data_IF_350008649051
#
_entry.id   IF_350008649051
#
_cell.length_a   1.000
_cell.length_b   1.000
_cell.length_c   1.000
_cell.angle_alpha   90.00
_cell.angle_beta   90.00
_cell.angle_gamma   90.00
#
_symmetry.space_group_name_H-M   'P 1'
#
loop_
_entity.id
_entity.type
_entity.pdbx_description
1 polymer ?
#
# COMPACT_ATOMS: atom_id res chain seq x y z
N UNK A 1 2.73 33.54 -32.02
CA UNK A 1 2.28 32.14 -32.78
C UNK A 1 3.73 31.06 -32.39
N UNK A 2 3.21 30.32 -31.73
CA UNK A 2 3.93 29.08 -31.54
C UNK A 2 3.95 28.05 -32.33
N UNK A 3 4.99 27.29 -32.83
CA UNK A 3 5.17 25.96 -33.74
C UNK A 3 5.92 25.05 -32.97
N UNK A 4 4.79 23.68 -32.61
CA UNK A 4 5.34 22.86 -31.91
C UNK A 4 6.53 22.23 -32.73
N UNK A 5 6.13 21.90 -34.04
CA UNK A 5 7.17 21.02 -34.90
C UNK A 5 8.55 21.57 -34.71
N UNK A 6 8.97 23.09 -34.80
CA UNK A 6 9.82 23.56 -34.76
C UNK A 6 10.77 24.11 -33.42
N UNK A 7 9.61 23.87 -32.19
CA UNK A 7 10.07 24.31 -31.43
C UNK A 7 10.08 25.63 -30.71
N UNK A 8 9.69 26.85 -31.72
CA UNK A 8 10.01 27.57 -31.68
C UNK A 8 8.60 28.87 -31.95
N UNK A 9 9.12 29.96 -31.18
CA UNK A 9 7.68 31.11 -31.46
C UNK A 9 8.26 32.42 -32.33
N UNK A 10 7.07 32.64 -32.96
CA UNK A 10 7.02 33.14 -34.26
C UNK A 10 8.18 34.82 -33.29
N UNK A 11 8.43 35.46 -34.80
CA UNK A 11 9.65 36.47 -34.58
C UNK A 11 8.79 37.38 -33.80
N UNK A 12 9.08 38.15 -33.03
CA UNK A 12 9.02 39.39 -31.54
C UNK A 12 7.36 39.16 -30.73
N UNK A 13 6.91 37.62 -30.84
CA UNK A 13 5.97 37.01 -29.68
C UNK A 13 6.75 36.11 -28.70
N UNK A 14 5.86 36.40 -27.04
CA UNK A 14 6.70 36.00 -26.18
C UNK A 14 5.46 34.54 -26.51
N UNK A 15 6.05 33.09 -26.16
CA UNK A 15 5.16 31.69 -26.05
C UNK A 15 5.36 31.64 -24.93
N UNK A 16 6.25 31.85 -23.88
CA UNK A 16 7.16 31.18 -22.73
C UNK A 16 5.50 30.65 -21.73
N UNK A 17 4.44 31.75 -21.88
CA UNK A 17 3.23 31.69 -21.02
C UNK A 17 2.50 30.34 -21.70
N UNK A 18 2.19 30.53 -22.44
CA UNK A 18 1.77 29.39 -23.42
C UNK A 18 2.14 27.85 -23.57
N UNK A 19 3.77 27.97 -23.73
CA UNK A 19 4.64 26.82 -23.38
C UNK A 19 4.64 26.02 -21.78
N UNK A 20 4.44 26.82 -20.95
CA UNK A 20 4.25 26.12 -19.44
C UNK A 20 3.16 26.17 -19.11
N UNK A 21 1.66 26.82 -19.74
CA UNK A 21 0.91 26.44 -19.73
C UNK A 21 0.60 24.64 -20.06
N UNK A 22 1.22 24.05 -21.14
CA UNK A 22 1.29 22.88 -21.60
C UNK A 22 1.96 22.27 -21.63
N UNK A 23 2.92 22.19 -20.30
CA UNK A 23 4.05 21.54 -20.02
C UNK A 23 3.63 20.40 -19.73
N UNK A 24 4.19 19.27 -20.01
CA UNK A 24 3.70 17.89 -19.63
C UNK A 24 4.31 17.46 -18.17
N UNK A 25 5.15 17.70 -17.91
CA UNK A 25 5.62 17.53 -16.61
C UNK A 25 5.18 18.36 -15.51
N UNK A 26 4.60 20.02 -15.83
CA UNK A 26 4.09 20.05 -14.84
C UNK A 26 2.78 19.73 -14.90
N UNK A 27 2.53 19.50 -13.13
CA UNK A 27 1.32 18.87 -12.60
C UNK A 27 0.47 19.05 -11.73
N UNK A 28 1.24 20.30 -11.22
CA UNK A 28 0.54 21.13 -9.97
C UNK A 28 0.39 22.72 -10.26
N UNK A 29 -0.12 23.50 -9.92
CA UNK A 29 -0.45 24.83 -9.90
C UNK A 29 -1.50 25.42 -9.12
N UNK A 30 -0.53 26.46 -8.73
CA UNK A 30 -0.92 27.28 -7.26
C UNK A 30 -1.05 28.62 -8.28
N UNK A 31 -2.55 29.31 -7.68
CA UNK A 31 -2.04 30.82 -8.29
C UNK A 31 -3.06 31.51 -7.37
N UNK A 32 -2.45 33.10 -7.12
CA UNK A 32 -3.04 33.82 -5.95
C UNK A 32 -3.21 34.81 -7.19
N UNK A 33 -3.86 35.98 -6.62
CA UNK A 33 -4.11 37.07 -6.98
C UNK A 33 -4.59 38.60 -5.53
N UNK A 34 -3.72 39.51 -6.57
CA UNK A 34 -3.38 40.81 -5.24
C UNK A 34 -3.76 42.03 -5.54
N UNK A 35 -5.01 42.86 -5.17
CA UNK A 35 -4.78 44.32 -5.58
C UNK A 35 -3.43 45.13 -5.12
N UNK A 36 -2.90 45.83 -6.04
CA UNK A 36 -1.65 46.55 -5.20
C UNK A 36 -2.21 48.08 -5.89
N UNK A 37 -2.75 48.96 -4.43
CA UNK A 37 -2.63 50.45 -4.60
C UNK A 37 -1.60 50.79 -5.19
N UNK A 38 -1.26 51.57 -6.12
CA UNK A 38 0.32 52.41 -6.19
C UNK A 38 -0.07 53.62 -6.67
N UNK A 39 0.74 55.07 -6.17
CA UNK A 39 0.15 56.41 -6.00
C UNK A 39 0.12 56.77 -7.28
N UNK A 40 -0.43 56.02 -8.88
CA UNK A 40 -0.70 56.55 -9.78
C UNK A 40 -1.76 55.98 -10.40
N UNK A 41 -2.86 54.13 -10.01
CA UNK A 41 -3.47 53.50 -10.45
C UNK A 41 -3.64 52.06 -9.36
N UNK A 42 -4.43 51.97 -9.34
CA UNK A 42 -4.91 50.51 -8.58
C UNK A 42 -4.95 49.55 -9.49
N UNK A 43 -3.71 48.83 -9.52
CA UNK A 43 -3.52 47.64 -9.83
C UNK A 43 -3.52 46.06 -9.40
N UNK A 44 -3.61 44.84 -10.51
CA UNK A 44 -3.96 44.29 -9.95
C UNK A 44 -3.09 42.95 -10.52
N UNK A 45 -2.33 42.59 -9.60
CA UNK A 45 -1.02 41.17 -9.55
C UNK A 45 -1.84 39.58 -9.71
N UNK A 46 -1.90 39.17 -11.14
CA UNK A 46 -2.07 37.34 -10.70
C UNK A 46 -0.98 37.17 -11.00
N UNK A 47 -0.75 36.12 -10.15
CA UNK A 47 0.56 35.02 -10.27
C UNK A 47 0.11 33.34 -9.91
N UNK A 48 0.72 32.57 -11.11
CA UNK A 48 0.75 31.38 -11.05
C UNK A 48 1.81 30.84 -11.07
N UNK A 49 2.21 29.53 -9.97
CA UNK A 49 3.86 28.78 -9.65
C UNK A 49 3.32 27.80 -10.17
N UNK A 50 4.07 26.78 -11.22
CA UNK A 50 3.08 25.72 -11.66
C UNK A 50 4.74 24.38 -11.58
N UNK A 51 4.67 23.53 -10.61
CA UNK A 51 5.50 22.34 -10.10
C UNK A 51 5.25 20.92 -11.09
N UNK A 52 5.96 20.40 -11.21
CA UNK A 52 7.70 20.93 -11.60
C UNK A 52 7.78 21.51 -12.69
N UNK A 53 8.13 23.20 -12.36
CA UNK A 53 8.61 23.71 -13.66
C UNK A 53 8.65 23.47 -14.91
N UNK A 54 8.23 24.59 -15.91
CA UNK A 54 8.45 23.94 -17.34
C UNK A 54 9.77 25.00 -17.72
N UNK A 55 9.69 25.07 -18.98
CA UNK A 55 10.56 25.88 -20.09
C UNK A 55 11.91 25.19 -20.15
N UNK A 56 11.99 24.39 -19.54
CA UNK A 56 13.65 23.77 -20.00
C UNK A 56 13.91 24.07 -20.96
N UNK A 57 15.64 25.07 -21.05
CA UNK A 57 15.89 24.95 -22.46
C UNK A 57 17.40 23.74 -22.35
N UNK A 58 17.87 23.63 -23.19
CA UNK A 58 18.95 23.10 -23.81
C UNK A 58 19.63 23.62 -25.08
N UNK A 59 21.20 23.91 -24.70
CA UNK A 59 21.67 24.12 -25.60
C UNK A 59 21.57 25.75 -26.13
N UNK A 60 20.46 27.05 -25.29
CA UNK A 60 20.04 28.04 -25.61
C UNK A 60 19.04 27.87 -26.16
N UNK A 61 18.26 26.45 -26.68
CA UNK A 61 16.72 26.68 -27.31
C UNK A 61 15.78 25.65 -26.52
N UNK A 62 14.84 26.24 -26.26
CA UNK A 62 13.69 25.53 -25.10
C UNK A 62 12.96 24.34 -25.79
N UNK A 63 13.05 23.38 -25.46
CA UNK A 63 12.72 22.42 -25.46
C UNK A 63 11.05 22.05 -25.97
N UNK A 64 10.77 21.17 -26.26
CA UNK A 64 9.11 21.16 -26.61
C UNK A 64 8.63 20.38 -25.56
N UNK A 65 7.04 21.35 -25.27
CA UNK A 65 6.64 21.25 -24.13
C UNK A 65 5.91 19.91 -23.98
N UNK A 66 5.67 19.15 -24.92
CA UNK A 66 4.94 17.83 -24.90
C UNK A 66 5.46 16.97 -26.03
N UNK A 67 5.41 15.67 -25.61
CA UNK A 67 5.81 14.68 -27.04
C UNK A 67 4.44 14.30 -27.64
N UNK A 68 3.96 14.63 -29.03
CA UNK A 68 3.58 14.63 -30.14
C UNK A 68 3.21 13.01 -30.08
N UNK A 69 1.93 12.72 -29.82
CA UNK A 69 1.15 11.49 -30.25
C UNK A 69 -0.22 11.24 -29.87
N UNK A 70 -0.62 9.47 -29.87
CA UNK A 70 -1.94 9.15 -28.96
C UNK A 70 -1.98 9.72 -27.45
N UNK A 71 -3.11 10.16 -27.03
CA UNK A 71 -2.99 10.56 -25.96
C UNK A 71 -2.92 9.65 -25.12
N UNK A 72 -2.47 10.00 -23.73
CA UNK A 72 -2.16 8.68 -22.32
C UNK A 72 -1.28 7.80 -23.14
N UNK A 73 -0.78 7.49 -24.13
CA UNK A 73 0.31 6.73 -25.00
C UNK A 73 1.32 6.40 -23.61
N UNK A 74 1.83 7.27 -22.96
CA UNK A 74 2.76 7.52 -22.01
C UNK A 74 2.62 7.81 -21.01
N UNK A 75 1.77 7.20 -20.13
CA UNK A 75 0.86 7.38 -19.19
C UNK A 75 1.86 6.00 -18.55
N UNK A 76 3.43 5.45 -18.03
CA UNK A 76 3.82 4.63 -18.20
C UNK A 76 3.64 4.19 -16.43
N UNK A 77 3.78 5.25 -16.06
CA UNK A 77 3.79 5.34 -14.32
C UNK A 77 2.93 3.95 -14.22
N UNK A 78 3.21 2.66 -13.00
CA UNK A 78 2.22 2.01 -12.64
C UNK A 78 1.25 2.21 -12.36
N UNK A 79 0.41 3.62 -11.49
CA UNK A 79 -0.17 4.07 -10.73
C UNK A 79 -0.51 5.27 -11.56
N UNK A 80 -0.25 5.57 -12.55
CA UNK A 80 -0.67 6.75 -13.69
C UNK A 80 -2.15 5.87 -14.57
N UNK A 81 -3.61 6.75 -14.28
CA UNK A 81 -4.97 6.44 -15.03
C UNK A 81 -4.91 7.40 -16.15
N UNK A 82 -5.32 7.01 -17.53
CA UNK A 82 -5.45 7.99 -18.73
C UNK A 82 -6.91 8.71 -18.11
N UNK A 83 -7.21 9.69 -17.19
CA UNK A 83 -8.15 10.69 -17.35
C UNK A 83 -8.75 10.93 -18.86
N UNK A 84 -9.60 11.02 -19.07
CA UNK A 84 -10.52 10.92 -20.64
C UNK A 84 -10.89 12.39 -20.71
N UNK A 85 -10.98 12.68 -22.07
CA UNK A 85 -12.26 14.14 -22.01
C UNK A 85 -13.16 13.46 -21.99
N UNK A 86 -14.23 14.57 -21.61
CA UNK A 86 -15.88 13.74 -22.08
C UNK A 86 -16.47 13.73 -23.39
N UNK A 87 -15.54 14.51 -24.43
CA UNK A 87 -15.91 13.91 -25.86
C UNK A 87 -15.26 12.79 -26.29
N UNK A 88 -14.72 12.05 -25.34
CA UNK A 88 -13.54 11.39 -25.58
C UNK A 88 -12.25 11.45 -26.99
N UNK A 89 -12.38 12.52 -27.19
CA UNK A 89 -11.74 13.28 -28.06
C UNK A 89 -9.90 13.53 -27.69
N UNK A 90 -9.74 13.23 -26.33
CA UNK A 90 -7.92 13.20 -25.99
C UNK A 90 -8.41 12.96 -24.26
N UNK A 91 -7.29 13.08 -23.48
CA UNK A 91 -7.17 12.85 -22.26
C UNK A 91 -5.48 13.47 -21.51
N UNK A 92 -5.74 13.19 -20.37
CA UNK A 92 -4.36 13.73 -19.92
C UNK A 92 -3.96 12.73 -19.05
N UNK A 93 -2.56 12.42 -18.56
CA UNK A 93 -2.30 11.54 -17.80
C UNK A 93 -2.48 12.04 -16.29
N UNK A 94 -3.10 10.89 -15.34
CA UNK A 94 -3.06 11.13 -14.16
C UNK A 94 -1.68 11.13 -13.77
N UNK A 95 -1.74 12.26 -12.28
CA UNK A 95 -0.82 12.12 -11.57
C UNK A 95 -1.63 11.81 -10.29
N UNK A 96 -1.40 10.41 -9.69
CA UNK A 96 -1.85 9.71 -8.83
C UNK A 96 -1.68 10.97 -7.20
N UNK A 97 -2.51 11.68 -6.92
CA UNK A 97 -2.83 12.16 -5.43
C UNK A 97 -1.85 10.89 -4.63
N UNK A 98 -2.82 10.15 -4.75
CA UNK A 98 -2.49 8.76 -3.96
C UNK A 98 -2.34 7.48 -5.20
N UNK A 99 -1.04 7.16 -5.25
CA UNK A 99 -0.48 6.21 -6.10
C UNK A 99 -1.00 4.95 -5.29
N UNK A 100 -1.44 4.77 -4.05
CA UNK A 100 -1.46 3.47 -3.71
C UNK A 100 -3.12 3.02 -3.83
N UNK A 101 -4.06 4.39 -4.35
CA UNK A 101 -5.63 3.93 -4.54
C UNK A 101 -6.24 3.70 -3.04
N UNK A 102 -5.48 4.15 -1.81
CA UNK A 102 -6.20 3.36 -0.53
C UNK A 102 -6.19 4.83 0.27
N UNK A 103 -7.41 4.80 0.94
CA UNK A 103 -6.90 6.02 2.35
C UNK A 103 -7.05 5.45 3.94
N UNK A 104 -5.98 5.50 4.58
CA UNK A 104 -5.67 5.20 6.03
C UNK A 104 -6.99 6.26 6.94
N UNK A 105 -7.62 5.46 7.68
CA UNK A 105 -8.84 5.61 8.42
C UNK A 105 -8.04 6.54 9.75
N UNK A 106 -9.11 7.16 10.59
CA UNK A 106 -9.04 7.36 12.18
C UNK A 106 -7.30 7.94 12.21
N UNK A 107 -7.19 8.81 10.99
CA UNK A 107 -5.77 9.52 11.00
C UNK A 107 -4.15 8.97 11.20
N UNK A 108 -4.42 7.32 10.53
CA UNK A 108 -3.23 6.63 10.22
C UNK A 108 -2.65 7.91 9.18
N UNK A 109 -1.21 7.24 8.57
CA UNK A 109 -0.36 7.96 8.13
C UNK A 109 -0.27 7.10 6.46
N UNK A 110 0.05 7.36 5.60
CA UNK A 110 -0.13 6.32 4.35
C UNK A 110 1.39 6.60 4.16
N UNK A 111 1.97 5.76 4.29
CA UNK A 111 3.22 5.10 3.32
C UNK A 111 3.39 5.36 2.06
N UNK A 112 3.74 6.03 0.83
CA UNK A 112 3.45 5.95 -0.36
C UNK A 112 4.26 4.72 -0.62
N UNK A 113 5.52 4.84 -0.38
CA UNK A 113 6.44 3.31 -1.18
C UNK A 113 5.93 2.52 -0.58
N UNK A 114 5.59 1.84 0.41
CA UNK A 114 5.45 0.71 0.36
C UNK A 114 3.33 0.51 0.30
N UNK A 115 2.67 1.61 0.30
CA UNK A 115 1.41 1.02 0.14
C UNK A 115 0.98 0.56 1.50
N UNK A 116 1.53 1.02 2.78
CA UNK A 116 1.29 0.94 3.75
C UNK A 116 0.69 1.79 4.98
N UNK A 117 -0.84 1.63 6.08
CA UNK A 117 -1.07 2.45 6.83
C UNK A 117 0.00 2.69 8.35
N UNK A 118 0.57 3.51 8.64
CA UNK A 118 0.77 3.62 9.75
C UNK A 118 -0.33 3.97 10.83
N UNK A 119 -0.93 2.95 11.89
CA UNK A 119 -1.95 3.24 12.26
C UNK A 119 -1.43 3.84 13.85
N UNK A 120 -2.23 4.88 14.56
CA UNK A 120 -1.87 5.59 15.59
C UNK A 120 -2.52 4.27 16.80
N UNK A 121 -2.11 4.80 17.40
CA UNK A 121 -1.83 3.40 18.91
C UNK A 121 -3.32 3.22 19.21
N UNK A 122 -3.84 1.78 19.55
CA UNK A 122 -5.29 1.14 19.74
C UNK A 122 -6.01 1.46 18.54
N UNK A 123 -5.35 1.24 16.74
CA UNK A 123 -5.83 1.02 16.14
C UNK A 123 -5.17 0.16 15.31
N UNK A 124 -5.83 -0.90 14.35
CA UNK A 124 -5.15 -2.03 13.79
C UNK A 124 -5.43 -1.88 12.15
N UNK A 125 -5.32 -2.66 11.18
CA UNK A 125 -5.58 -3.09 10.12
C UNK A 125 -5.14 -2.38 8.97
N UNK A 126 -5.26 -2.93 7.51
CA UNK A 126 -4.70 -2.30 6.28
C UNK A 126 -4.85 -0.85 6.35
N UNK A 127 -6.27 -0.44 6.32
CA UNK A 127 -6.26 0.88 6.69
C UNK A 127 -6.92 1.06 7.77
N UNK A 128 -6.13 0.92 9.20
CA UNK A 128 -6.91 1.25 11.10
C UNK A 128 -8.29 1.86 10.99
N UNK A 129 -8.89 0.58 9.82
CA UNK A 129 -10.36 0.77 10.15
C UNK A 129 -10.77 0.05 11.39
N UNK A 130 -9.68 -1.03 12.05
CA UNK A 130 -9.98 -1.45 13.48
C UNK A 130 -9.84 -1.12 14.86
N UNK A 131 -10.74 -0.76 16.10
CA UNK A 131 -10.43 0.43 17.15
C UNK A 131 -10.19 -1.36 17.99
N UNK A 132 -8.44 -0.89 18.50
CA UNK A 132 -8.40 -2.33 19.64
C UNK A 132 -9.05 -1.93 20.81
N UNK A 133 -10.03 -2.15 21.39
CA UNK A 133 -10.70 -2.21 22.45
C UNK A 133 -11.00 -3.47 23.28
N UNK A 134 -10.09 -4.37 23.12
CA UNK A 134 -10.10 -5.58 24.00
C UNK A 134 -10.22 -5.32 25.26
N UNK A 135 -11.12 -5.67 26.02
CA UNK A 135 -10.85 -5.59 27.31
C UNK A 135 -10.25 -6.59 28.02
N UNK A 136 -8.95 -6.69 28.84
CA UNK A 136 -8.45 -8.03 29.50
C UNK A 136 -9.13 -8.01 31.05
N UNK A 137 -9.66 -9.24 30.87
CA UNK A 137 -11.06 -9.51 32.73
C UNK A 137 -9.86 -10.25 33.22
N UNK A 138 -8.55 -10.88 32.73
CA UNK A 138 -7.76 -11.44 33.78
C UNK A 138 -6.08 -11.35 33.24
N UNK A 139 -5.46 -10.60 32.88
CA UNK A 139 -4.39 -9.88 32.17
C UNK A 139 -4.05 -8.61 32.00
N UNK A 140 -2.97 -7.87 31.11
CA UNK A 140 -2.95 -6.84 30.59
C UNK A 140 -2.94 -6.54 29.09
N UNK A 141 -3.16 -5.46 28.70
CA UNK A 141 -3.32 -5.32 27.55
C UNK A 141 -1.93 -5.26 26.66
N UNK A 142 -1.59 -5.58 25.99
CA UNK A 142 -0.50 -5.36 24.64
C UNK A 142 -1.34 -4.45 23.74
N UNK A 143 -0.86 -2.97 23.69
CA UNK A 143 -1.23 -1.86 23.07
C UNK A 143 -0.62 -2.24 20.61
N UNK A 144 0.63 -3.08 20.65
CA UNK A 144 1.89 -3.24 20.28
C UNK A 144 0.66 -4.33 19.06
N UNK A 145 0.16 -5.55 19.66
CA UNK A 145 -0.54 -6.32 19.14
C UNK A 145 -1.67 -6.40 19.06
N UNK A 146 -2.71 -5.43 20.24
CA UNK A 146 -3.75 -5.41 20.10
C UNK A 146 -4.58 -6.55 20.81
N UNK A 147 -3.58 -7.34 21.66
CA UNK A 147 -4.19 -8.61 22.14
C UNK A 147 -3.65 -8.41 24.08
N UNK A 148 -4.44 -9.66 24.43
CA UNK A 148 -4.32 -9.46 25.86
C UNK A 148 -3.32 -10.93 26.55
N UNK A 149 -2.58 -10.05 27.47
CA UNK A 149 -1.58 -11.49 28.14
C UNK A 149 -2.25 -11.47 29.00
N UNK A 150 -2.50 -12.94 29.36
CA UNK A 150 -3.16 -13.32 30.27
C UNK A 150 -2.45 -13.84 31.53
N UNK A 151 -3.07 -13.53 32.67
CA UNK A 151 -2.59 -13.70 33.78
C UNK A 151 -2.47 -15.76 34.11
N UNK A 152 -1.76 -15.87 34.67
CA UNK A 152 -1.38 -17.72 34.73
C UNK A 152 -3.40 -18.13 35.31
N UNK A 153 -3.28 -19.30 34.50
CA UNK A 153 -4.32 -20.49 34.82
C UNK A 153 -5.60 -19.36 34.14
N UNK A 154 -5.58 -18.55 33.48
CA UNK A 154 -6.03 -17.94 32.36
C UNK A 154 -6.24 -17.71 30.77
N UNK A 155 -7.12 -17.51 29.96
CA UNK A 155 -6.91 -17.71 28.63
C UNK A 155 -7.75 -17.80 28.14
N UNK A 156 -7.35 -17.51 26.32
CA UNK A 156 -8.68 -16.48 25.41
C UNK A 156 -8.32 -15.15 25.28
N UNK A 157 -8.99 -15.10 24.09
CA UNK A 157 -8.59 -13.23 23.55
C UNK A 157 -8.59 -12.02 24.66
N UNK A 158 -9.95 -12.23 25.92
CA UNK A 158 -9.58 -11.63 25.99
C UNK A 158 -9.64 -12.15 27.96
N UNK A 159 -8.72 -13.41 28.06
CA UNK A 159 -8.53 -13.97 29.30
C UNK A 159 -9.79 -13.61 30.20
N UNK A 160 -10.75 -14.18 29.70
CA UNK A 160 -12.07 -14.29 30.05
C UNK A 160 -12.03 -15.90 31.08
N UNK A 161 -11.30 -16.50 30.13
CA UNK A 161 -11.65 -18.04 30.48
C UNK A 161 -10.42 -18.72 31.24
N UNK A 162 -11.48 -19.19 32.64
CA UNK A 162 -10.66 -20.08 34.07
C UNK A 162 -10.03 -21.04 33.14
N UNK A 163 -8.53 -21.46 32.78
CA UNK A 163 -7.99 -22.36 31.97
C UNK A 163 -7.53 -23.54 33.41
N UNK A 164 -8.10 -24.87 33.67
CA UNK A 164 -7.46 -25.32 34.72
C UNK A 164 -6.08 -26.35 33.95
N UNK A 165 -4.81 -26.46 35.24
CA UNK A 165 -3.83 -26.92 35.32
C UNK A 165 -3.45 -28.48 34.59
N UNK A 166 -2.90 -29.17 34.14
CA UNK A 166 -1.24 -28.71 34.42
C UNK A 166 -0.66 -27.96 33.24
N UNK A 167 0.57 -27.86 33.03
CA UNK A 167 0.92 -26.85 32.30
C UNK A 167 1.19 -26.94 30.60
N UNK A 168 1.31 -27.89 30.13
CA UNK A 168 1.51 -28.45 28.58
C UNK A 168 0.47 -29.54 28.24
N UNK A 169 0.39 -28.82 26.64
CA UNK A 169 -0.14 -29.09 25.72
C UNK A 169 1.20 -30.69 25.45
N UNK A 170 1.01 -31.45 25.63
CA UNK A 170 1.35 -32.60 25.47
C UNK A 170 0.47 -33.86 25.58
N UNK A 171 -0.54 -33.88 25.01
CA UNK A 171 -1.45 -35.32 24.63
C UNK A 171 -0.75 -35.21 23.26
N UNK A 172 0.40 -35.33 22.99
CA UNK A 172 0.73 -36.03 21.46
C UNK A 172 1.56 -37.04 22.19
N UNK A 173 1.25 -38.21 22.70
CA UNK A 173 1.83 -39.53 23.67
C UNK A 173 2.27 -40.39 22.05
N UNK A 174 3.33 -40.00 21.83
CA UNK A 174 4.31 -41.24 20.55
C UNK A 174 4.78 -42.91 21.53
N UNK A 175 3.99 -43.64 21.33
CA UNK A 175 4.41 -44.78 21.94
C UNK A 175 4.91 -45.91 20.96
N UNK A 176 6.18 -45.37 21.06
CA UNK A 176 7.28 -46.28 20.14
C UNK A 176 7.96 -45.36 19.33
N UNK A 177 9.36 -45.51 19.02
CA UNK A 177 10.59 -44.74 18.58
C UNK A 177 11.09 -44.63 17.30
N UNK A 178 9.28 -44.37 16.36
CA UNK A 178 10.17 -43.64 15.08
C UNK A 178 8.53 -43.31 14.28
N UNK A 179 8.35 -42.28 13.78
CA UNK A 179 7.28 -41.26 13.27
C UNK A 179 7.88 -40.99 12.12
N UNK A 180 6.93 -40.68 10.91
CA UNK A 180 7.16 -39.74 10.07
C UNK A 180 6.26 -38.96 9.68
N UNK A 181 6.46 -37.73 9.42
CA UNK A 181 5.87 -36.42 8.94
C UNK A 181 5.41 -36.58 7.60
N UNK A 182 5.07 -36.16 6.96
CA UNK A 182 5.13 -35.25 5.41
C UNK A 182 5.29 -34.00 4.68
N UNK A 183 5.66 -33.04 4.58
CA UNK A 183 5.52 -32.05 3.44
C UNK A 183 4.49 -31.75 2.59
N UNK A 184 4.32 -33.27 1.88
CA UNK A 184 3.12 -33.05 0.63
C UNK A 184 2.05 -32.78 1.00
N UNK A 185 1.03 -31.85 0.79
CA UNK A 185 -0.36 -31.49 0.80
C UNK A 185 -0.99 -33.21 -0.04
N UNK A 186 -1.14 -34.28 0.33
CA UNK A 186 -1.47 -35.67 0.07
C UNK A 186 -2.96 -35.53 0.40
N UNK A 187 -3.81 -35.40 0.02
CA UNK A 187 -4.99 -35.52 0.33
C UNK A 187 -5.29 -37.14 0.68
N UNK A 188 -6.05 -37.12 2.01
CA UNK A 188 -6.17 -38.44 3.01
C UNK A 188 -5.91 -39.51 2.60
N UNK A 189 -6.60 -40.05 1.33
CA UNK A 189 -6.46 -41.13 0.71
C UNK A 189 -4.52 -41.71 0.13
N UNK A 190 -4.08 -40.45 -0.11
CA UNK A 190 -2.96 -40.46 -0.88
C UNK A 190 -1.60 -40.91 0.32
N UNK A 191 -1.98 -40.07 1.32
CA UNK A 191 -0.70 -40.02 2.68
C UNK A 191 -1.26 -41.38 3.74
N UNK A 192 -2.73 -41.34 3.55
CA UNK A 192 -3.39 -43.31 4.27
C UNK A 192 -2.29 -44.24 3.51
N UNK A 193 -2.20 -44.18 1.87
CA UNK A 193 -1.67 -45.34 1.16
C UNK A 193 -0.16 -45.51 1.26
N UNK A 194 0.80 -43.80 1.28
CA UNK A 194 2.39 -43.66 1.93
C UNK A 194 2.06 -44.23 2.74
N UNK A 195 1.68 -44.36 4.17
CA UNK A 195 1.95 -44.34 5.39
C UNK A 195 1.45 -45.88 5.81
N UNK A 196 0.54 -46.66 5.23
CA UNK A 196 0.90 -47.87 5.17
C UNK A 196 1.71 -48.73 4.51
N UNK A 197 2.11 -47.94 3.28
CA UNK A 197 3.05 -48.78 2.29
C UNK A 197 4.40 -48.90 3.56
N UNK A 198 4.52 -47.48 4.13
CA UNK A 198 5.91 -47.96 4.78
C UNK A 198 5.67 -48.45 6.58
N UNK A 199 4.66 -49.11 6.77
CA UNK A 199 4.12 -49.80 8.15
C UNK A 199 3.56 -49.14 9.10
N UNK A 200 3.28 -47.71 8.82
CA UNK A 200 2.80 -46.99 9.69
C UNK A 200 1.59 -46.41 9.90
N UNK A 201 0.88 -45.93 10.71
CA UNK A 201 -0.68 -45.85 11.25
C UNK A 201 -0.94 -44.17 11.21
N UNK A 202 -2.13 -44.15 10.41
CA UNK A 202 -2.46 -42.64 9.78
C UNK A 202 -2.82 -41.91 11.16
N UNK A 203 -2.40 -41.03 11.89
CA UNK A 203 -2.86 -40.35 13.05
C UNK A 203 -3.89 -39.11 12.30
N UNK A 204 -4.52 -38.56 12.53
CA UNK A 204 -5.78 -37.28 12.67
C UNK A 204 -5.45 -36.94 13.47
N UNK A 205 -5.01 -34.91 12.64
CA UNK A 205 -4.76 -34.31 14.45
C UNK A 205 -6.00 -32.96 13.32
N UNK A 206 -6.91 -33.06 14.49
CA UNK A 206 -7.88 -32.24 14.64
C UNK A 206 -8.26 -30.48 14.88
N UNK A 207 -6.78 -30.10 15.07
CA UNK A 207 -6.61 -28.51 15.41
C UNK A 207 -5.24 -28.26 14.38
N UNK A 208 -5.92 -27.38 13.52
CA UNK A 208 -4.93 -26.78 12.52
C UNK A 208 -3.84 -26.07 13.56
N UNK A 209 -4.00 -25.68 14.39
CA UNK A 209 -2.64 -25.16 15.13
C UNK A 209 -1.37 -26.44 15.62
N UNK A 210 -1.80 -27.28 15.73
CA UNK A 210 -1.07 -28.51 16.18
C UNK A 210 -0.58 -29.21 14.62
N UNK A 211 -1.28 -28.59 13.66
CA UNK A 211 -0.49 -29.48 12.37
C UNK A 211 0.58 -28.14 11.84
N UNK A 212 -0.03 -27.00 12.11
CA UNK A 212 0.68 -25.63 12.05
C UNK A 212 2.90 -25.98 12.60
N UNK A 213 2.42 -26.54 13.74
CA UNK A 213 3.38 -26.58 14.84
C UNK A 213 4.33 -27.50 14.57
N UNK A 214 3.90 -28.88 14.35
CA UNK A 214 4.61 -29.50 13.33
C UNK A 214 5.15 -29.79 12.16
N UNK A 215 4.41 -28.69 11.13
CA UNK A 215 4.99 -28.70 9.88
C UNK A 215 6.73 -27.26 10.25
N UNK A 216 6.32 -26.59 10.95
CA UNK A 216 7.57 -25.90 11.35
C UNK A 216 8.73 -26.36 12.32
N UNK A 217 8.15 -27.17 13.31
CA UNK A 217 9.47 -28.39 13.94
C UNK A 217 9.93 -28.74 12.86
N UNK A 218 9.48 -29.61 11.55
CA UNK A 218 9.66 -30.55 10.86
C UNK A 218 10.50 -29.50 9.88
N UNK A 219 10.65 -28.44 8.99
CA UNK A 219 11.64 -27.85 8.89
C UNK A 219 12.42 -27.32 9.27
N UNK A 220 13.03 -27.35 10.57
CA UNK A 220 14.55 -27.30 11.16
C UNK A 220 15.00 -28.82 11.38
N UNK A 221 14.56 -30.16 11.18
CA UNK A 221 14.88 -31.50 11.13
C UNK A 221 15.51 -31.55 9.85
N UNK A 222 15.29 -31.10 9.05
CA UNK A 222 15.99 -31.08 7.44
C UNK A 222 16.88 -30.53 7.38
#
# INVERSE_FOLDING_TARGET
RYSHAAAECAHNATCTHYTQLVWATSSRLGCGRHRCSGAQAEMEAFVCAYSPGGNWEVNGKTIVPYKKGSWCSLCTASVSGCFKAWDHAGGLCEVPRNPCRMSCRNQGRLNVSTCHCHCPPGYTGRYCQVRCSVQCVHGRFREEECSCVCDVGYGGAQCATKVHFPFHTCDLRIDGDCFLVSSEADTYYGAKMKCQGKGGMLAQIESQKVQDILAFYRGRLE
#
